data_IF_080058860455
#
_entry.id   IF_080058860455
#
_cell.length_a   1.000
_cell.length_b   1.000
_cell.length_c   1.000
_cell.angle_alpha   90.00
_cell.angle_beta   90.00
_cell.angle_gamma   90.00
#
_symmetry.space_group_name_H-M   'P 1'
#
loop_
_entity.id
_entity.type
_entity.pdbx_description
1 polymer ?
#
# COMPACT_ATOMS: atom_id res chain seq x y z
N UNK A 1 -1.56 35.68 -16.81
CA UNK A 1 -1.15 37.23 -16.28
C UNK A 1 -1.48 36.55 -14.82
N UNK A 2 -0.52 37.12 -13.94
CA UNK A 2 -0.99 37.16 -12.37
C UNK A 2 -2.05 37.96 -11.46
N UNK A 3 -3.02 37.44 -11.56
CA UNK A 3 -4.42 38.31 -10.92
C UNK A 3 -3.76 38.95 -9.50
N UNK A 4 -3.40 40.45 -9.27
CA UNK A 4 -3.17 41.29 -8.35
C UNK A 4 -4.48 41.67 -7.95
N UNK A 5 -4.79 40.47 -7.40
CA UNK A 5 -5.91 41.07 -6.22
C UNK A 5 -6.05 39.71 -5.24
N UNK A 6 -5.89 39.67 -3.79
CA UNK A 6 -6.02 39.07 -2.87
C UNK A 6 -7.34 39.75 -2.30
N UNK A 7 -8.06 39.03 -2.72
CA UNK A 7 -9.64 39.09 -1.68
C UNK A 7 -9.56 38.49 -1.15
N UNK A 8 -9.08 39.18 0.64
CA UNK A 8 -8.95 38.60 1.90
C UNK A 8 -7.79 38.83 3.04
N UNK A 9 -7.39 39.46 3.02
CA UNK A 9 -6.74 39.70 4.32
C UNK A 9 -5.28 39.46 5.36
N UNK A 10 -4.32 38.84 3.70
CA UNK A 10 -2.75 38.51 4.54
C UNK A 10 -2.42 39.12 3.20
N UNK A 11 -1.46 40.57 3.45
CA UNK A 11 -0.78 41.11 2.37
C UNK A 11 0.57 40.55 2.79
N UNK A 12 1.17 39.73 2.48
CA UNK A 12 2.96 39.41 1.91
C UNK A 12 3.56 40.47 1.26
N UNK A 13 4.46 41.10 1.93
CA UNK A 13 5.40 41.76 0.99
C UNK A 13 6.04 41.05 0.19
N UNK A 14 5.88 39.55 0.21
CA UNK A 14 6.56 38.77 -0.73
C UNK A 14 5.46 38.12 -1.54
N UNK A 15 5.35 37.71 -2.82
CA UNK A 15 4.50 37.30 -3.90
C UNK A 15 5.06 36.06 -3.60
N UNK A 16 3.74 35.17 -3.50
CA UNK A 16 3.71 33.59 -3.86
C UNK A 16 4.16 32.79 -4.53
N UNK A 17 5.18 31.95 -4.06
CA UNK A 17 6.22 30.95 -4.90
C UNK A 17 5.76 29.94 -4.64
N UNK A 18 6.14 28.85 -5.87
CA UNK A 18 5.51 27.63 -5.94
C UNK A 18 7.09 26.94 -6.92
N UNK A 19 7.85 25.91 -5.92
CA UNK A 19 9.21 25.40 -6.50
C UNK A 19 8.75 23.99 -6.31
N UNK A 20 9.44 23.19 -6.86
CA UNK A 20 9.58 21.35 -6.83
C UNK A 20 10.02 21.66 -4.39
N UNK A 21 10.29 22.23 -4.33
CA UNK A 21 11.00 22.14 -3.29
C UNK A 21 10.03 22.56 -1.67
N UNK A 22 9.52 23.72 -2.21
CA UNK A 22 8.49 24.29 -1.33
C UNK A 22 7.17 25.21 -2.03
N UNK A 23 6.05 25.38 -1.39
CA UNK A 23 5.46 26.26 -1.83
C UNK A 23 5.04 27.42 -0.70
N UNK A 24 4.85 28.95 -0.78
CA UNK A 24 5.37 30.00 0.41
C UNK A 24 4.58 31.05 -0.41
N UNK A 25 3.60 30.88 0.63
CA UNK A 25 2.31 32.19 0.51
C UNK A 25 0.90 31.75 -0.06
N UNK A 26 -0.31 32.48 -0.11
CA UNK A 26 -1.58 31.68 -0.58
C UNK A 26 -1.73 31.38 -1.83
N UNK A 27 -2.03 30.22 -2.07
CA UNK A 27 -2.68 30.08 -3.74
C UNK A 27 -4.29 29.79 -3.52
N UNK A 28 -4.93 30.26 -4.67
CA UNK A 28 -6.04 29.38 -5.10
C UNK A 28 -5.84 28.24 -5.43
N UNK A 29 -7.29 27.20 -5.63
CA UNK A 29 -7.34 26.12 -5.74
C UNK A 29 -6.95 25.99 -7.37
N UNK A 30 -6.84 26.92 -8.31
CA UNK A 30 -6.91 26.92 -9.59
C UNK A 30 -5.41 26.70 -9.59
N UNK A 31 -4.37 27.62 -9.16
CA UNK A 31 -3.16 28.12 -9.12
C UNK A 31 -2.65 27.00 -8.60
N UNK A 32 -2.45 26.12 -7.38
CA UNK A 32 -2.62 24.96 -7.38
C UNK A 32 -2.72 23.56 -8.26
N UNK A 33 -3.62 23.77 -8.76
CA UNK A 33 -3.69 22.66 -9.85
C UNK A 33 -2.99 22.68 -11.23
N UNK A 34 -2.52 24.06 -11.45
CA UNK A 34 -1.79 24.52 -12.92
C UNK A 34 -0.56 24.07 -12.15
N UNK A 35 0.14 24.97 -10.68
CA UNK A 35 1.42 24.14 -10.64
C UNK A 35 1.14 22.63 -10.34
N UNK A 36 0.66 21.86 -10.13
CA UNK A 36 0.82 20.59 -9.79
C UNK A 36 0.34 19.78 -11.10
N UNK A 37 -0.32 20.24 -12.31
CA UNK A 37 -0.20 19.91 -13.42
C UNK A 37 1.12 20.34 -14.45
N UNK A 38 2.35 20.65 -14.20
CA UNK A 38 3.36 21.28 -14.47
C UNK A 38 4.16 20.62 -13.60
N UNK A 39 4.02 19.95 -12.52
CA UNK A 39 4.91 19.39 -11.98
C UNK A 39 5.88 20.11 -11.01
N UNK A 40 5.35 21.46 -10.10
CA UNK A 40 6.17 22.33 -9.69
C UNK A 40 5.43 22.44 -8.35
N UNK A 41 4.26 21.61 -8.05
CA UNK A 41 3.99 21.81 -6.66
C UNK A 41 4.54 20.90 -5.83
N UNK A 42 5.02 21.24 -4.96
CA UNK A 42 6.20 20.77 -3.54
C UNK A 42 5.56 19.26 -2.72
N UNK A 43 5.92 18.27 -3.27
CA UNK A 43 5.85 16.93 -2.41
C UNK A 43 5.59 15.82 -3.80
N UNK A 44 5.63 14.39 -2.94
CA UNK A 44 5.42 13.64 -4.33
C UNK A 44 3.82 13.18 -3.91
N UNK A 45 3.57 12.86 -5.48
CA UNK A 45 2.46 13.07 -6.25
C UNK A 45 1.69 11.67 -7.09
N UNK A 46 0.87 11.24 -6.73
CA UNK A 46 0.54 10.20 -7.60
C UNK A 46 -0.29 10.54 -8.41
N UNK A 47 -0.24 9.94 -9.38
CA UNK A 47 -0.62 10.35 -10.97
C UNK A 47 -1.52 9.93 -11.09
N UNK A 48 -1.51 8.26 -10.68
CA UNK A 48 -2.36 6.71 -11.31
C UNK A 48 -2.24 6.49 -10.55
N UNK A 49 -3.82 5.19 -10.26
CA UNK A 49 -4.25 4.30 -9.66
C UNK A 49 -4.86 3.26 -10.35
N UNK A 50 -4.80 2.21 -10.40
CA UNK A 50 -5.87 0.97 -11.21
C UNK A 50 -7.14 0.69 -10.43
N UNK A 51 -7.96 0.56 -11.11
CA UNK A 51 -9.27 0.53 -10.39
C UNK A 51 -9.72 -1.16 -10.80
N UNK A 52 -9.85 -1.74 -9.45
CA UNK A 52 -10.18 -2.73 -9.46
C UNK A 52 -11.65 -3.32 -9.65
N UNK A 53 -12.61 -3.65 -10.27
CA UNK A 53 -13.56 -4.47 -10.33
C UNK A 53 -14.35 -5.72 -9.61
N UNK A 54 -14.75 -6.05 -8.45
CA UNK A 54 -15.30 -7.13 -8.43
C UNK A 54 -16.11 -8.20 -8.99
N UNK A 55 -17.27 -7.27 -9.44
CA UNK A 55 -18.20 -8.32 -10.60
C UNK A 55 -16.71 -8.45 -12.21
N UNK A 56 -16.04 -7.90 -12.14
CA UNK A 56 -15.35 -7.80 -13.34
C UNK A 56 -14.72 -9.24 -13.32
N UNK A 57 -14.34 -9.81 -11.95
CA UNK A 57 -12.94 -10.65 -11.75
C UNK A 57 -11.76 -9.77 -11.60
N UNK A 58 -11.43 -8.53 -11.76
CA UNK A 58 -10.47 -8.10 -11.72
C UNK A 58 -9.46 -8.29 -11.01
N UNK A 59 -8.30 -8.65 -10.86
CA UNK A 59 -6.83 -8.89 -10.29
C UNK A 59 -5.94 -8.64 -10.69
N UNK A 60 -4.98 -8.46 -10.45
CA UNK A 60 -2.98 -9.04 -10.92
C UNK A 60 -2.72 -10.38 -10.62
N UNK A 61 -2.07 -11.05 -11.40
CA UNK A 61 -1.74 -11.99 -11.33
C UNK A 61 0.23 -12.33 -10.92
N UNK A 62 1.04 -12.72 -10.46
CA UNK A 62 2.72 -13.40 -10.87
C UNK A 62 2.83 -14.55 -10.21
N UNK A 63 3.78 -15.45 -10.66
CA UNK A 63 4.27 -16.04 -10.09
C UNK A 63 5.96 -15.34 -10.04
N UNK A 64 6.71 -16.29 -8.77
CA UNK A 64 8.17 -15.66 -8.41
C UNK A 64 8.59 -16.40 -9.56
N UNK A 65 9.71 -16.53 -9.88
CA UNK A 65 10.32 -17.27 -10.56
C UNK A 65 11.38 -17.95 -9.59
N UNK A 66 12.41 -16.95 -8.20
CA UNK A 66 12.23 -17.19 -7.52
C UNK A 66 12.33 -17.27 -6.34
N UNK A 67 12.72 -17.63 -5.12
CA UNK A 67 12.09 -17.36 -3.64
C UNK A 67 13.22 -16.02 -3.22
N UNK A 68 12.69 -14.94 -1.95
CA UNK A 68 13.68 -14.34 -1.45
C UNK A 68 13.21 -14.77 0.05
N UNK A 69 12.97 -13.60 1.04
CA UNK A 69 13.13 -13.77 2.19
C UNK A 69 11.96 -14.46 2.75
N UNK A 70 11.56 -15.54 3.11
CA UNK A 70 10.26 -16.08 3.71
C UNK A 70 9.87 -15.67 5.27
N UNK A 71 10.88 -15.14 5.63
CA UNK A 71 11.15 -14.41 7.30
C UNK A 71 10.43 -12.94 7.25
N UNK A 72 11.00 -12.10 6.41
CA UNK A 72 11.60 -10.26 6.39
C UNK A 72 10.77 -9.68 4.96
N UNK A 73 9.58 -9.36 5.09
CA UNK A 73 8.64 -8.91 4.23
C UNK A 73 7.94 -7.82 4.33
N UNK A 74 8.15 -6.55 3.43
CA UNK A 74 7.18 -5.40 3.96
C UNK A 74 6.03 -5.09 2.45
N UNK A 75 5.20 -5.10 3.00
CA UNK A 75 3.97 -4.48 1.89
C UNK A 75 3.64 -3.16 2.16
N UNK A 76 3.47 -2.38 1.36
CA UNK A 76 2.93 -1.21 1.41
C UNK A 76 1.85 -0.92 -0.08
N UNK A 77 0.57 -0.19 0.36
CA UNK A 77 -0.71 0.07 -0.64
C UNK A 77 -0.87 1.16 -0.05
N UNK A 78 -1.63 2.00 -1.27
CA UNK A 78 -2.67 2.74 -1.16
C UNK A 78 -3.93 2.63 -1.77
N UNK A 79 -4.73 2.39 -0.49
CA UNK A 79 -6.33 1.83 -1.21
C UNK A 79 -7.40 2.76 -1.11
N UNK A 80 -8.43 2.87 -2.15
CA UNK A 80 -9.79 3.33 -2.00
C UNK A 80 -10.86 2.33 -1.82
N UNK A 81 -11.59 2.11 -1.01
CA UNK A 81 -12.76 0.58 -1.09
C UNK A 81 -13.79 1.28 -1.72
N UNK A 82 -14.35 0.92 -2.98
CA UNK A 82 -15.38 1.12 -3.32
C UNK A 82 -16.90 0.00 -3.11
N UNK A 83 -16.03 -0.92 -2.50
CA UNK A 83 -17.69 -1.53 -1.39
C UNK A 83 -16.48 -1.97 0.04
N UNK A 84 -18.15 -2.39 0.72
CA UNK A 84 -17.81 -2.31 2.49
C UNK A 84 -19.06 -3.36 2.33
N UNK A 85 -18.56 -4.10 3.88
CA UNK A 85 -19.43 -5.21 4.31
C UNK A 85 -19.23 -6.30 3.62
N UNK A 86 -18.26 -6.70 3.08
CA UNK A 86 -17.42 -7.75 2.48
C UNK A 86 -15.84 -8.36 2.25
N UNK A 87 -15.89 -9.21 2.64
CA UNK A 87 -14.17 -9.60 2.32
C UNK A 87 -13.54 -9.30 1.18
N UNK A 88 -12.57 -8.60 1.44
CA UNK A 88 -11.71 -8.16 0.42
C UNK A 88 -10.14 -8.46 0.29
N UNK A 89 -9.73 -9.02 -0.53
CA UNK A 89 -8.43 -9.45 -0.33
C UNK A 89 -7.43 -8.05 -1.16
N UNK A 90 -6.52 -7.69 -0.68
CA UNK A 90 -5.86 -6.54 -1.34
C UNK A 90 -4.22 -7.72 -1.65
N UNK A 91 -3.80 -8.92 -1.30
CA UNK A 91 -3.37 -9.28 -1.59
C UNK A 91 -3.32 -10.71 -1.15
N UNK A 92 -2.91 -11.89 -2.34
CA UNK A 92 -2.37 -13.39 -1.39
C UNK A 92 -1.41 -13.64 -2.12
N UNK A 93 -1.01 -14.75 -1.28
CA UNK A 93 -0.20 -15.94 -1.80
C UNK A 93 -0.34 -17.38 -1.27
N UNK A 94 -0.50 -18.25 -2.32
CA UNK A 94 -1.43 -19.62 -2.00
C UNK A 94 0.08 -20.60 -2.27
N UNK A 95 -0.02 -21.57 -1.33
CA UNK A 95 1.01 -22.74 -2.07
C UNK A 95 -0.07 -23.83 -2.05
N UNK A 96 -1.57 -24.31 -1.52
CA UNK A 96 -2.22 -24.81 -1.86
C UNK A 96 -3.23 -24.30 -1.03
N UNK A 97 -4.47 -25.48 -0.48
CA UNK A 97 -6.08 -24.71 -0.71
C UNK A 97 -5.81 -24.55 0.76
N UNK A 98 -4.88 -24.99 1.66
CA UNK A 98 -4.84 -24.83 3.24
C UNK A 98 -3.68 -23.86 4.09
N UNK A 99 -2.47 -23.48 2.80
CA UNK A 99 -1.48 -22.86 2.97
C UNK A 99 -1.57 -21.20 2.52
N UNK A 100 -2.16 -20.11 2.96
CA UNK A 100 -2.15 -19.16 1.84
C UNK A 100 -2.07 -17.96 2.49
N UNK A 101 -1.37 -17.28 2.52
CA UNK A 101 -0.94 -16.16 3.41
C UNK A 101 -1.42 -14.71 2.41
N UNK A 102 -2.33 -14.24 3.00
CA UNK A 102 -2.98 -12.95 3.16
C UNK A 102 -3.09 -11.57 3.56
N UNK A 103 -3.25 -10.33 2.77
CA UNK A 103 -3.41 -9.29 3.82
C UNK A 103 -5.29 -8.91 2.64
N UNK A 104 -5.94 -9.03 3.78
CA UNK A 104 -7.18 -8.28 3.53
C UNK A 104 -8.47 -7.54 4.85
N UNK A 105 -9.40 -6.66 3.95
CA UNK A 105 -10.25 -6.47 4.91
C UNK A 105 -11.43 -7.21 4.73
N UNK A 106 -11.92 -7.85 6.26
CA UNK A 106 -13.22 -8.59 6.32
C UNK A 106 -14.25 -7.82 6.47
N UNK A 107 -15.42 -9.44 6.07
CA UNK A 107 -16.58 -8.64 5.81
C UNK A 107 -17.66 -7.72 6.85
N UNK A 108 -16.96 -7.67 7.90
CA UNK A 108 -17.55 -6.89 9.25
C UNK A 108 -16.44 -5.30 9.29
N UNK A 109 -15.73 -5.13 7.96
CA UNK A 109 -14.56 -3.79 7.42
C UNK A 109 -13.25 -3.72 8.41
N UNK A 110 -13.00 -4.90 9.53
CA UNK A 110 -12.00 -5.01 10.11
C UNK A 110 -10.77 -4.98 9.28
N UNK A 111 -9.24 -5.14 10.01
CA UNK A 111 -7.93 -5.10 8.37
C UNK A 111 -7.55 -6.28 9.32
N UNK A 112 -7.32 -7.36 8.46
CA UNK A 112 -6.44 -8.72 8.91
C UNK A 112 -5.18 -8.69 8.07
N UNK A 113 -4.17 -9.47 8.56
CA UNK A 113 -3.07 -10.31 8.12
C UNK A 113 -2.95 -11.41 9.29
N UNK A 114 -2.85 -12.87 7.53
CA UNK A 114 -2.69 -13.70 7.96
C UNK A 114 -1.55 -14.26 7.40
N UNK A 115 -0.75 -15.18 8.23
CA UNK A 115 0.46 -16.11 7.60
C UNK A 115 0.09 -17.60 8.11
N UNK A 116 -0.17 -18.36 6.71
CA UNK A 116 -0.54 -19.59 6.71
C UNK A 116 0.59 -20.61 6.45
N UNK A 117 0.99 -21.75 7.09
CA UNK A 117 2.21 -22.34 6.83
C UNK A 117 1.48 -23.87 6.96
N UNK A 118 -0.06 -24.08 6.76
CA UNK A 118 -0.68 -24.99 6.47
C UNK A 118 -0.89 -25.92 8.14
N UNK A 119 -0.03 -25.51 8.89
CA UNK A 119 0.18 -26.22 10.41
C UNK A 119 -0.57 -25.37 11.39
N UNK A 120 -0.28 -24.02 11.38
CA UNK A 120 -0.54 -22.36 12.31
C UNK A 120 -1.14 -21.88 11.05
N UNK A 121 -1.84 -21.08 11.59
CA UNK A 121 -2.48 -19.63 10.90
C UNK A 121 -2.38 -18.53 11.58
N UNK A 122 -0.78 -17.61 11.88
CA UNK A 122 -1.08 -16.84 13.24
C UNK A 122 -1.71 -15.42 12.01
N UNK A 123 -2.82 -14.66 13.22
CA UNK A 123 -3.74 -13.68 12.14
C UNK A 123 -3.54 -12.84 13.11
N UNK A 124 -3.56 -11.43 12.97
CA UNK A 124 -3.84 -10.07 13.57
C UNK A 124 -5.10 -9.42 12.79
N UNK A 125 -6.14 -9.24 13.29
CA UNK A 125 -7.45 -8.77 12.97
C UNK A 125 -7.56 -7.34 13.85
N UNK A 126 -7.59 -6.01 13.36
CA UNK A 126 -7.76 -5.12 14.00
C UNK A 126 -9.41 -4.96 14.67
N UNK A 127 -9.06 -4.22 15.99
CA UNK A 127 -10.67 -3.85 16.60
C UNK A 127 -11.56 -2.44 15.67
N UNK A 128 -10.29 -1.48 14.93
CA UNK A 128 -10.78 -0.49 14.38
C UNK A 128 -11.18 -1.02 12.75
N UNK A 129 -12.63 -0.36 12.23
CA UNK A 129 -13.24 -0.39 10.71
C UNK A 129 -12.84 0.33 10.13
N UNK A 130 -12.61 0.18 8.54
CA UNK A 130 -12.37 1.05 7.58
C UNK A 130 -13.65 1.27 6.67
N UNK A 131 -14.66 1.90 7.08
CA UNK A 131 -15.97 2.01 6.14
C UNK A 131 -15.85 3.06 5.40
N UNK A 132 -15.11 3.96 5.00
CA UNK A 132 -15.35 5.48 4.78
C UNK A 132 -14.75 4.69 3.40
N UNK A 133 -15.44 4.73 2.25
CA UNK A 133 -15.25 4.74 0.32
C UNK A 133 -14.76 5.66 -0.32
N UNK A 134 -15.00 6.90 0.52
CA UNK A 134 -14.27 8.40 -0.17
C UNK A 134 -12.86 8.41 0.18
N UNK A 135 -12.39 7.78 1.44
CA UNK A 135 -10.79 7.93 1.93
C UNK A 135 -10.09 7.05 1.19
N UNK A 136 -9.05 7.52 0.83
CA UNK A 136 -7.70 6.31 0.59
C UNK A 136 -7.14 6.28 2.35
N UNK A 137 -6.77 4.90 2.08
CA UNK A 137 -5.74 4.31 3.22
C UNK A 137 -4.45 3.63 2.57
N UNK A 138 -3.26 4.35 3.40
CA UNK A 138 -1.94 3.79 3.22
C UNK A 138 -2.07 3.21 4.73
N UNK A 139 -2.00 1.87 3.69
CA UNK A 139 -1.58 -0.09 4.33
C UNK A 139 0.03 -0.37 4.29
N UNK A 140 0.15 -0.33 5.61
CA UNK A 140 1.37 -0.90 5.38
C UNK A 140 1.57 -2.56 6.44
N UNK A 141 2.18 -3.11 5.79
CA UNK A 141 2.30 -4.50 6.89
C UNK A 141 3.87 -4.81 6.67
N UNK A 142 4.61 -4.60 7.61
CA UNK A 142 5.85 -5.44 7.90
C UNK A 142 6.01 -6.48 8.45
N UNK A 143 6.96 -7.40 7.99
CA UNK A 143 6.98 -8.86 8.96
C UNK A 143 8.01 -8.72 8.94
N UNK A 144 8.81 -9.33 10.06
CA UNK A 144 10.04 -9.92 10.62
C UNK A 144 10.10 -10.98 11.68
N UNK A 145 9.41 -12.50 11.51
CA UNK A 145 9.46 -13.52 12.06
C UNK A 145 11.20 -13.69 12.84
N UNK A 146 12.27 -13.11 13.00
CA UNK A 146 13.28 -13.45 13.38
C UNK A 146 13.46 -12.60 14.87
N UNK A 147 12.24 -11.85 15.06
CA UNK A 147 12.52 -11.28 16.06
C UNK A 147 11.99 -11.71 17.45
N UNK A 148 12.79 -11.42 18.57
CA UNK A 148 12.92 -11.94 19.97
C UNK A 148 11.03 -11.80 20.82
N UNK A 149 10.42 -10.55 20.55
CA UNK A 149 9.56 -10.46 20.65
C UNK A 149 8.29 -10.99 19.42
N UNK A 150 7.48 -11.41 20.00
CA UNK A 150 6.28 -12.26 19.44
C UNK A 150 5.41 -10.78 18.52
N UNK A 151 5.16 -9.41 19.25
CA UNK A 151 4.12 -8.35 19.11
C UNK A 151 5.06 -7.94 17.54
N UNK A 152 6.67 -7.88 18.00
CA UNK A 152 7.20 -7.45 16.92
C UNK A 152 7.37 -8.23 15.47
N UNK A 153 6.87 -8.93 15.33
CA UNK A 153 6.74 -10.30 14.25
C UNK A 153 6.06 -9.76 13.35
N UNK A 154 4.95 -9.48 13.92
CA UNK A 154 3.88 -9.05 12.11
C UNK A 154 3.33 -7.76 13.19
N UNK A 155 3.39 -6.73 12.16
CA UNK A 155 3.05 -5.43 12.25
C UNK A 155 2.08 -4.53 11.27
N UNK A 156 1.07 -3.78 11.70
CA UNK A 156 0.19 -3.28 10.35
C UNK A 156 0.31 -2.04 11.29
N UNK A 157 -0.13 -1.40 9.90
CA UNK A 157 -0.01 0.00 10.13
C UNK A 157 -1.29 0.57 8.91
N UNK A 158 -1.94 1.59 9.26
CA UNK A 158 -2.92 2.66 8.55
C UNK A 158 -2.74 4.08 9.14
N UNK A 159 -2.19 4.95 7.55
CA UNK A 159 -2.35 6.08 7.70
C UNK A 159 -1.28 6.57 8.23
N UNK A 160 -0.14 5.70 8.25
CA UNK A 160 1.02 6.07 9.44
C UNK A 160 1.22 5.67 10.69
N UNK A 161 0.12 5.31 11.19
CA UNK A 161 -0.43 4.77 12.78
C UNK A 161 0.13 3.54 12.89
N UNK A 162 0.27 2.71 13.61
CA UNK A 162 0.69 1.60 14.24
C UNK A 162 -0.89 1.11 14.51
N UNK A 163 -1.71 -0.36 14.30
CA UNK A 163 -2.85 -0.86 14.79
C UNK A 163 -1.74 -1.27 16.24
N UNK A 164 -2.40 -1.48 17.40
CA UNK A 164 -2.14 -1.64 18.58
C UNK A 164 -3.48 -2.31 19.21
N UNK A 165 -4.45 -2.21 18.90
CA UNK A 165 -5.73 -2.83 19.41
C UNK A 165 -6.37 -3.53 18.13
N UNK A 166 -6.56 -4.81 18.61
CA UNK A 166 -7.15 -6.06 18.26
C UNK A 166 -8.03 -6.63 18.56
N UNK A 167 -8.89 -7.42 17.43
CA UNK A 167 -9.96 -7.88 18.05
C UNK A 167 -9.97 -9.77 18.29
N UNK A 168 -8.24 -9.92 17.51
CA UNK A 168 -7.85 -11.48 17.14
C UNK A 168 -6.10 -10.95 16.97
N UNK A 169 -5.40 -11.79 18.23
CA UNK A 169 -4.19 -11.70 17.61
C UNK A 169 -3.24 -12.92 18.09
N UNK A 170 -3.18 -13.63 17.02
CA UNK A 170 -1.78 -14.63 17.01
C UNK A 170 -0.96 -14.20 16.60
N UNK A 171 0.47 -14.05 17.10
CA UNK A 171 1.59 -13.48 16.22
C UNK A 171 2.42 -15.09 16.18
N UNK A 172 3.26 -15.32 14.72
CA UNK A 172 4.11 -16.55 14.52
C UNK A 172 5.12 -16.73 15.53
N UNK A 173 5.37 -17.89 15.36
CA UNK A 173 6.65 -18.56 16.15
C UNK A 173 7.90 -18.03 15.72
N UNK A 174 8.80 -17.86 16.78
CA UNK A 174 10.30 -17.06 16.01
C UNK A 174 10.96 -18.28 15.17
N UNK A 175 11.23 -16.99 14.01
CA UNK A 175 11.49 -18.15 12.81
C UNK A 175 10.75 -18.93 12.18
N UNK A 176 9.08 -18.14 12.05
CA UNK A 176 8.50 -18.58 11.64
C UNK A 176 8.76 -18.48 9.63
N UNK A 177 8.62 -19.60 8.92
CA UNK A 177 8.63 -19.29 7.44
C UNK A 177 7.24 -19.41 6.62
N UNK A 178 7.21 -17.88 6.21
CA UNK A 178 5.73 -17.76 5.29
C UNK A 178 6.10 -19.02 4.29
N UNK A 179 4.81 -19.55 3.88
CA UNK A 179 4.98 -20.50 2.65
C UNK A 179 4.57 -19.86 1.33
N UNK A 180 3.50 -19.02 1.47
CA UNK A 180 2.73 -18.19 0.64
C UNK A 180 3.62 -17.24 -0.09
N UNK A 181 3.46 -15.71 0.60
CA UNK A 181 4.32 -14.77 0.38
C UNK A 181 5.95 -15.26 0.28
N UNK A 182 6.82 -14.02 -0.71
CA UNK A 182 8.14 -14.05 -0.97
C UNK A 182 8.76 -15.84 -1.67
N UNK A 183 7.78 -17.13 -1.62
CA UNK A 183 8.33 -18.01 -1.71
C UNK A 183 8.46 -18.30 -3.31
N UNK A 184 9.57 -19.04 -3.58
CA UNK A 184 9.64 -19.58 -5.49
C UNK A 184 8.23 -20.22 -6.03
N UNK A 185 8.02 -20.52 -7.08
CA UNK A 185 6.89 -21.00 -7.71
C UNK A 185 5.56 -21.13 -7.27
N UNK A 186 4.97 -19.75 -6.36
CA UNK A 186 3.84 -19.35 -5.83
C UNK A 186 3.29 -18.42 -6.71
N UNK A 187 1.96 -19.15 -6.94
CA UNK A 187 1.12 -17.92 -7.62
C UNK A 187 0.50 -16.85 -6.49
N UNK A 188 1.06 -15.40 -7.07
CA UNK A 188 0.32 -14.30 -6.02
C UNK A 188 -0.89 -13.90 -6.57
N UNK A 189 -2.12 -13.12 -5.54
CA UNK A 189 -2.67 -12.31 -6.17
C UNK A 189 -2.64 -10.86 -5.58
N UNK A 190 -2.97 -9.77 -6.66
CA UNK A 190 -3.13 -8.48 -5.83
C UNK A 190 -4.91 -8.25 -6.20
N UNK A 191 -5.58 -7.89 -5.20
CA UNK A 191 -7.04 -7.81 -5.31
C UNK A 191 -8.31 -9.06 -5.76
N UNK A 192 -7.22 -10.51 -6.03
CA UNK A 192 -8.30 -11.79 -5.59
C UNK A 192 -7.47 -12.43 -4.43
N UNK A 193 -8.54 -13.45 -3.98
CA UNK A 193 -8.04 -14.45 -3.22
C UNK A 193 -8.20 -15.67 -4.51
N UNK A 194 -7.07 -16.53 -4.33
CA UNK A 194 -6.19 -17.35 -4.90
C UNK A 194 -7.60 -18.73 -5.87
N UNK A 195 -8.47 -18.40 -5.59
CA UNK A 195 -9.36 -19.12 -6.21
C UNK A 195 -10.20 -18.67 -7.50
N UNK A 196 -9.57 -16.94 -7.43
CA UNK A 196 -10.57 -16.07 -7.82
C UNK A 196 -12.02 -15.69 -7.05
N UNK A 197 -12.23 -15.50 -6.39
CA UNK A 197 -13.41 -15.68 -4.82
C UNK A 197 -12.79 -14.06 -4.52
N UNK A 198 -13.80 -13.81 -3.69
CA UNK A 198 -13.53 -12.41 -2.60
C UNK A 198 -12.52 -11.22 -3.73
N UNK A 199 -13.26 -10.86 -4.51
CA UNK A 199 -12.28 -9.98 -5.57
C UNK A 199 -12.58 -8.33 -4.67
N UNK A 200 -11.31 -7.59 -4.38
CA UNK A 200 -11.33 -6.63 -4.18
C UNK A 200 -12.10 -5.38 -4.96
N UNK A 201 -12.89 -4.85 -4.61
CA UNK A 201 -13.60 -3.77 -5.21
C UNK A 201 -13.09 -2.20 -5.06
N UNK A 202 -12.55 -1.65 -5.79
CA UNK A 202 -11.48 -1.07 -5.19
C UNK A 202 -10.41 0.22 -6.58
N UNK A 203 -9.36 1.12 -5.72
CA UNK A 203 -8.23 1.32 -5.93
C UNK A 203 -7.49 1.26 -5.49
N UNK A 204 -6.12 0.83 -5.95
CA UNK A 204 -5.18 0.79 -5.31
C UNK A 204 -4.21 1.72 -6.21
N UNK A 205 -3.02 1.88 -5.59
CA UNK A 205 -1.95 2.58 -6.31
C UNK A 205 -0.87 2.62 -5.28
N UNK A 206 0.71 2.91 -5.79
CA UNK A 206 1.92 2.83 -4.90
C UNK A 206 1.93 1.59 -4.39
N UNK A 207 1.76 0.41 -5.04
CA UNK A 207 1.56 -0.83 -4.56
C UNK A 207 3.45 -1.19 -4.31
N UNK A 208 3.99 -1.48 -3.13
CA UNK A 208 5.16 -1.74 -2.79
C UNK A 208 5.05 -2.94 -2.15
N UNK A 209 6.40 -4.25 -3.20
CA UNK A 209 6.86 -4.96 -2.37
C UNK A 209 8.27 -5.21 -1.82
N UNK A 210 8.58 -4.94 -0.53
CA UNK A 210 10.05 -5.31 -0.35
C UNK A 210 10.48 -6.25 0.56
N UNK A 211 11.79 -7.09 0.06
CA UNK A 211 12.55 -8.35 0.49
C UNK A 211 12.90 -8.04 0.92
N UNK A 212 13.56 -8.94 2.56
CA UNK A 212 14.43 -8.66 3.19
C UNK A 212 14.10 -8.01 4.06
N UNK A 213 13.24 -6.65 4.09
CA UNK A 213 13.55 -5.20 5.58
C UNK A 213 12.02 -5.73 5.92
N UNK A 214 11.87 -5.02 7.28
CA UNK A 214 10.33 -4.42 7.90
C UNK A 214 10.78 -3.47 7.87
N UNK A 215 9.85 -2.55 7.02
CA UNK A 215 9.78 -1.52 7.49
C UNK A 215 8.84 -0.91 8.12
N UNK A 216 8.95 0.35 8.51
CA UNK A 216 7.67 1.43 8.82
C UNK A 216 7.29 2.41 7.74
N UNK A 217 5.90 3.26 8.30
CA UNK A 217 5.06 3.94 7.06
C UNK A 217 5.69 5.14 6.36
N UNK A 218 6.82 5.53 7.96
CA UNK A 218 7.35 6.62 7.24
C UNK A 218 8.56 6.06 5.84
N UNK A 219 8.75 5.44 5.27
CA UNK A 219 9.45 4.86 4.43
C UNK A 219 8.37 5.23 3.17
N UNK A 220 7.49 4.99 3.10
CA UNK A 220 6.24 5.13 1.86
C UNK A 220 5.29 6.58 2.04
N UNK A 221 5.17 7.12 3.77
CA UNK A 221 4.35 8.39 3.79
C UNK A 221 5.19 9.59 4.67
N UNK A 222 4.67 10.24 4.76
CA UNK A 222 5.27 11.52 5.31
C UNK A 222 3.91 12.32 5.86
N UNK A 223 3.80 13.02 6.89
CA UNK A 223 3.13 13.81 7.65
C UNK A 223 3.41 15.09 7.33
N UNK A 224 2.59 15.73 6.77
CA UNK A 224 2.76 17.36 6.80
C UNK A 224 2.85 18.11 7.81
N UNK A 225 3.82 19.06 7.88
CA UNK A 225 4.02 19.69 9.24
C UNK A 225 3.00 20.89 9.10
N UNK A 226 2.59 21.24 8.45
CA UNK A 226 1.35 22.24 8.53
C UNK A 226 -0.17 21.71 8.65
N UNK A 227 -0.37 20.95 8.37
CA UNK A 227 -1.64 20.11 7.81
C UNK A 227 -1.84 18.98 8.75
N UNK A 228 -1.12 18.06 9.51
CA UNK A 228 -0.86 17.08 9.85
C UNK A 228 -1.40 16.21 9.04
N UNK A 229 -1.49 16.46 7.62
CA UNK A 229 -2.09 15.17 6.87
C UNK A 229 -1.31 14.23 6.53
N UNK A 230 -1.68 13.22 6.49
CA UNK A 230 -0.48 12.01 6.14
C UNK A 230 -0.34 11.59 4.38
N UNK A 231 0.86 12.19 4.33
CA UNK A 231 1.12 12.16 2.25
C UNK A 231 1.84 11.10 2.03
N UNK A 232 1.57 10.41 0.96
CA UNK A 232 2.56 9.49 0.26
C UNK A 232 3.61 10.09 -0.07
N UNK A 233 4.78 9.06 -0.12
CA UNK A 233 6.29 9.00 -0.41
C UNK A 233 6.79 8.21 -1.27
N UNK A 234 7.70 8.50 -2.10
CA UNK A 234 8.40 7.53 -2.80
C UNK A 234 9.29 6.67 -1.88
N UNK A 235 9.33 5.59 -2.27
CA UNK A 235 10.09 4.57 -1.50
C UNK A 235 11.40 4.64 -2.58
N UNK A 236 12.68 5.09 -1.50
CA UNK A 236 14.20 5.29 -2.05
C UNK A 236 15.28 4.22 -1.78
N UNK A 237 14.62 3.00 -0.85
CA UNK A 237 15.46 2.17 -0.16
C UNK A 237 15.80 1.06 -1.57
N UNK A 238 16.37 -0.43 -1.52
CA UNK A 238 17.04 -1.23 -1.92
C UNK A 238 15.10 -2.32 -1.36
N UNK A 239 15.14 -2.97 -2.83
CA UNK A 239 13.64 -3.89 -2.84
C UNK A 239 14.21 -5.01 -2.57
N UNK A 240 15.31 -5.00 -2.71
CA UNK A 240 15.67 -7.22 -2.50
C UNK A 240 15.67 -7.52 -3.69
N UNK A 241 15.53 -8.88 -4.03
CA UNK A 241 15.89 -9.44 -5.40
C UNK A 241 14.33 -9.66 -5.71
N UNK A 242 13.38 -9.84 -4.87
CA UNK A 242 11.82 -10.46 -5.23
C UNK A 242 10.72 -9.44 -5.32
N UNK A 243 11.38 -7.97 -4.19
CA UNK A 243 10.85 -7.29 -4.30
C UNK A 243 10.43 -6.08 -5.71
N UNK A 244 9.42 -5.23 -5.63
CA UNK A 244 8.68 -4.58 -6.72
C UNK A 244 8.20 -3.25 -6.70
N UNK A 245 7.52 -2.61 -7.24
CA UNK A 245 7.09 -1.22 -7.42
C UNK A 245 6.37 -1.04 -8.32
N UNK A 246 4.52 -0.83 -8.14
CA UNK A 246 3.65 -1.10 -9.22
C UNK A 246 3.10 0.36 -8.90
N UNK A 247 3.15 1.60 -9.62
CA UNK A 247 2.77 2.81 -10.25
C UNK A 247 1.51 3.34 -10.89
N UNK A 248 0.75 1.92 -11.76
CA UNK A 248 0.27 1.54 -12.57
C UNK A 248 0.01 3.07 -13.55
N UNK A 249 1.44 3.35 -14.13
CA UNK A 249 1.76 4.42 -14.68
C UNK A 249 0.82 4.45 -16.30
N UNK A 250 1.37 3.25 -16.68
CA UNK A 250 0.87 2.68 -18.20
C UNK A 250 -0.13 1.97 -18.34
N UNK A 251 -1.35 2.68 -18.77
CA UNK A 251 -2.27 1.90 -18.56
C UNK A 251 -2.52 1.38 -20.56
N UNK A 252 -1.71 1.61 -20.75
CA UNK A 252 -1.95 1.01 -22.54
C UNK A 252 -2.54 -0.49 -23.00
N UNK A 253 -1.81 -1.48 -22.05
CA UNK A 253 -2.33 -2.83 -22.09
C UNK A 253 -2.92 -3.33 -20.65
N UNK A 254 -3.32 -4.44 -20.61
CA UNK A 254 -3.45 -5.42 -19.49
C UNK A 254 -2.13 -5.72 -18.80
N UNK A 255 -0.76 -5.56 -19.64
CA UNK A 255 0.17 -6.39 -19.32
C UNK A 255 0.93 -5.37 -18.64
N UNK A 256 0.78 -4.20 -19.38
CA UNK A 256 1.87 -2.75 -19.21
C UNK A 256 1.48 -2.25 -17.71
N UNK A 257 0.29 -2.20 -17.44
CA UNK A 257 -0.46 -1.73 -16.24
C UNK A 257 0.28 -2.57 -15.11
N UNK A 258 0.91 -3.92 -15.31
CA UNK A 258 1.77 -4.29 -13.71
C UNK A 258 2.95 -4.10 -14.35
N UNK A 259 3.34 -3.48 -14.96
CA UNK A 259 4.85 -3.14 -14.88
C UNK A 259 5.62 -2.81 -13.49
N UNK A 260 6.39 -3.64 -13.31
CA UNK A 260 7.43 -3.20 -11.87
C UNK A 260 8.53 -2.01 -12.19
N UNK A 261 8.30 -0.70 -11.34
CA UNK A 261 9.39 0.05 -11.71
C UNK A 261 10.30 0.20 -10.17
N UNK A 262 10.18 -1.08 -9.95
CA UNK A 262 11.43 -1.03 -8.86
C UNK A 262 12.94 -1.05 -9.66
N UNK A 263 13.07 -1.43 -10.56
CA UNK A 263 14.45 -1.80 -11.16
C UNK A 263 14.25 -3.72 -11.54
N UNK A 264 13.55 -4.26 -10.97
CA UNK A 264 14.14 -5.86 -10.75
C UNK A 264 12.98 -6.83 -12.07
N UNK A 265 12.23 -5.43 -12.42
CA UNK A 265 11.40 -6.07 -13.42
C UNK A 265 10.77 -7.31 -13.16
N UNK A 266 10.12 -7.67 -11.74
CA UNK A 266 9.03 -8.26 -11.28
C UNK A 266 7.66 -8.06 -11.69
N UNK A 267 7.24 -7.86 -12.79
CA UNK A 267 6.23 -7.64 -13.50
C UNK A 267 4.78 -8.54 -13.24
N UNK A 268 4.05 -8.42 -13.02
CA UNK A 268 2.40 -8.41 -12.75
C UNK A 268 1.60 -8.54 -14.12
#
# INVERSE_FOLDING_TARGET
MPINGYLGGVISATAPSVTTAGASGVFTLEEQLQASAQNNWPGYQISRSVRLRASASASLTRTNASGGSTQIITFSFWVKRGKISSGQYLTTASQSSVANDYIRFESDDTFSVCLNNASTAPTITSSAVYRDPSAWYHIVVGIDTTQATDTNRMKAYVNGVQITSFSSATYPAQNFNMRGFNSSSILQYIGAFRTGADYFDGYITEAYFIDGQQLTPSSFGVVDASTGVWNPKKYTGTYGTTGWYLNFKDPTSTTTIGYDYSGNSNNW
#
